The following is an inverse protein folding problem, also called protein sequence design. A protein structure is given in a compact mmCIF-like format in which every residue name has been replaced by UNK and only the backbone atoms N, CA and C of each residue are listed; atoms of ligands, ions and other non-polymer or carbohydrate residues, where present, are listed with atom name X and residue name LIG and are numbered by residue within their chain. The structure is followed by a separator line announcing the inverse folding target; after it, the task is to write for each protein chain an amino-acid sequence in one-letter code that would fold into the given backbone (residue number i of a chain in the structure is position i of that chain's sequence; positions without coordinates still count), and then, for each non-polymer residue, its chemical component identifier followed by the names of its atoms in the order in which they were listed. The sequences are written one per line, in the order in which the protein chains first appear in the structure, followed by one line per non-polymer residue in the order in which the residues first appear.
data_IF_412317416456
#
_entry.id   IF_412317416456
#
_cell.length_a   1.000
_cell.length_b   1.000
_cell.length_c   1.000
_cell.angle_alpha   90.00
_cell.angle_beta   90.00
_cell.angle_gamma   90.00
#
_symmetry.space_group_name_H-M   'P 1'
#
loop_
_entity.id
_entity.type
_entity.pdbx_description
1 polymer ?
#
# COMPACT_ATOMS: atom_id res chain seq x y z
N UNK A 1 -40.59 12.43 39.35
CA UNK A 1 -39.23 10.84 39.03
C UNK A 1 -39.13 11.29 37.70
N UNK A 2 -38.23 11.59 37.18
CA UNK A 2 -37.68 11.55 35.42
C UNK A 2 -36.95 10.04 35.39
N UNK A 3 -37.63 9.01 34.55
CA UNK A 3 -37.05 8.25 34.75
C UNK A 3 -35.70 8.41 33.22
N UNK A 4 -34.34 7.99 33.97
CA UNK A 4 -33.62 8.15 32.41
C UNK A 4 -34.03 7.21 31.29
N UNK A 5 -33.84 8.00 30.17
CA UNK A 5 -33.88 6.79 28.60
C UNK A 5 -32.44 6.37 28.76
N UNK A 6 -32.37 5.22 28.59
CA UNK A 6 -31.46 4.36 28.10
C UNK A 6 -30.74 4.74 26.90
N UNK A 7 -29.82 5.37 26.96
CA UNK A 7 -28.58 5.46 25.81
C UNK A 7 -27.94 4.21 24.99
N UNK A 8 -29.10 3.81 23.43
CA UNK A 8 -28.54 2.90 23.02
C UNK A 8 -27.08 3.35 22.75
N UNK A 9 -25.93 2.76 23.08
CA UNK A 9 -24.75 2.74 22.48
C UNK A 9 -24.52 1.83 21.35
N UNK A 10 -24.92 1.68 20.28
CA UNK A 10 -25.17 0.71 19.12
C UNK A 10 -23.59 0.61 19.07
N UNK A 11 -22.70 -0.16 19.18
CA UNK A 11 -21.64 -1.08 19.63
C UNK A 11 -21.45 -0.88 17.42
N UNK A 12 -20.33 0.07 16.98
CA UNK A 12 -20.28 -0.60 15.69
C UNK A 12 -19.41 -1.82 15.44
N UNK A 13 -20.37 -2.64 14.68
CA UNK A 13 -19.74 -3.67 14.12
C UNK A 13 -18.40 -3.97 13.13
N UNK A 14 -17.50 -3.88 13.50
CA UNK A 14 -16.06 -4.17 13.37
C UNK A 14 -16.22 -4.95 12.02
N UNK A 15 -16.44 -4.24 10.95
CA UNK A 15 -16.34 -5.24 9.45
C UNK A 15 -15.32 -6.24 9.30
N UNK A 16 -15.41 -7.82 9.02
CA UNK A 16 -14.53 -8.77 9.15
C UNK A 16 -13.49 -8.37 7.75
N UNK A 17 -12.34 -8.36 8.24
CA UNK A 17 -11.28 -7.86 7.31
C UNK A 17 -10.56 -8.60 6.37
N UNK A 18 -10.52 -8.58 5.22
CA UNK A 18 -9.55 -9.78 4.16
C UNK A 18 -8.85 -8.91 3.21
N UNK A 19 -7.36 -8.78 3.04
CA UNK A 19 -6.77 -8.31 2.72
C UNK A 19 -5.65 -8.70 1.41
N UNK A 20 -5.51 -8.49 0.15
CA UNK A 20 -5.47 -8.60 -1.39
C UNK A 20 -3.54 -7.75 -0.92
N UNK A 21 -2.22 -8.87 -1.00
CA UNK A 21 -1.26 -7.97 -0.76
C UNK A 21 -0.79 -8.33 -2.16
N UNK A 22 -0.10 -7.34 -2.93
CA UNK A 22 1.22 -7.14 -3.96
C UNK A 22 2.47 -7.12 -3.25
N UNK A 23 3.30 -8.02 -4.05
CA UNK A 23 5.18 -7.46 -3.59
C UNK A 23 5.26 -9.38 -2.66
N UNK A 24 4.57 -10.68 -2.66
CA UNK A 24 4.99 -11.88 -2.19
C UNK A 24 6.98 -11.98 -2.24
N UNK A 25 7.28 -11.90 -3.13
CA UNK A 25 8.56 -11.97 -3.29
C UNK A 25 9.56 -11.19 -2.80
N UNK A 26 8.82 -10.04 -2.15
CA UNK A 26 9.60 -8.76 -1.42
C UNK A 26 9.70 -8.81 0.10
N UNK A 27 10.33 -8.51 0.78
CA UNK A 27 10.60 -8.57 1.62
C UNK A 27 9.48 -7.54 2.35
N UNK A 28 9.14 -6.65 2.23
CA UNK A 28 7.63 -5.93 3.20
C UNK A 28 6.92 -7.17 3.10
N UNK A 29 6.26 -7.59 1.85
CA UNK A 29 5.21 -7.80 1.49
C UNK A 29 5.23 -9.43 2.13
N UNK A 30 6.54 -10.10 1.91
CA UNK A 30 6.33 -11.38 2.81
C UNK A 30 6.13 -11.02 4.74
N UNK A 31 6.79 -9.87 5.23
CA UNK A 31 6.28 -9.72 6.82
C UNK A 31 4.85 -9.37 6.55
N UNK A 32 3.96 -8.94 5.79
CA UNK A 32 2.58 -8.14 5.63
C UNK A 32 2.42 -9.94 6.17
N UNK A 33 2.36 -10.73 5.11
CA UNK A 33 2.02 -12.28 5.07
C UNK A 33 1.65 -12.47 6.41
N UNK A 34 3.09 -12.87 7.33
CA UNK A 34 3.74 -13.17 8.47
C UNK A 34 2.62 -12.72 9.48
N UNK A 35 2.33 -10.99 8.81
CA UNK A 35 1.98 -10.32 10.54
C UNK A 35 0.03 -10.53 10.13
N UNK A 36 -0.52 -10.93 9.07
CA UNK A 36 -1.60 -11.25 9.01
C UNK A 36 -2.30 -12.46 9.30
N UNK A 37 -0.83 -13.60 9.34
CA UNK A 37 -1.01 -15.01 9.80
C UNK A 37 -1.53 -14.91 11.52
N UNK A 38 -0.06 -14.01 11.92
CA UNK A 38 0.09 -13.82 13.41
C UNK A 38 -1.47 -13.14 13.94
N UNK A 39 -2.17 -12.29 13.50
CA UNK A 39 -3.10 -11.50 13.53
C UNK A 39 -4.61 -12.61 13.36
N UNK A 40 -4.22 -13.46 12.81
CA UNK A 40 -5.54 -14.61 12.40
C UNK A 40 -6.69 -13.20 11.07
N UNK A 41 -5.99 -12.60 10.53
CA UNK A 41 -6.95 -11.66 8.89
C UNK A 41 -6.61 -12.54 8.05
N UNK A 42 -7.38 -12.92 6.97
CA UNK A 42 -7.86 -13.28 6.12
C UNK A 42 -7.02 -12.70 5.16
N UNK A 43 -6.25 -13.45 4.18
CA UNK A 43 -5.43 -12.46 2.99
C UNK A 43 -4.99 -13.46 2.34
N UNK A 44 -4.72 -12.91 1.00
CA UNK A 44 -4.54 -13.62 -0.51
C UNK A 44 -3.86 -13.07 -1.15
N UNK A 45 -2.32 -13.09 -1.67
CA UNK A 45 -1.27 -12.96 -2.54
C UNK A 45 -1.72 -12.41 -3.92
N UNK A 46 -1.93 -11.57 -4.33
CA UNK A 46 -2.56 -11.23 -5.61
C UNK A 46 -1.08 -12.04 -6.92
N UNK A 47 -1.80 -12.73 -7.56
CA UNK A 47 -0.84 -13.02 -9.07
C UNK A 47 -0.94 -11.97 -10.22
N UNK A 48 -2.14 -11.38 -10.61
CA UNK A 48 -1.48 -9.79 -11.50
C UNK A 48 -0.42 -9.43 -11.18
N UNK A 49 -0.20 -8.74 -12.37
CA UNK A 49 1.26 -8.02 -12.57
C UNK A 49 0.55 -6.30 -12.89
N UNK A 50 1.59 -5.35 -11.71
CA UNK A 50 0.48 -3.83 -11.73
C UNK A 50 0.55 -3.74 -12.96
N UNK A 51 1.37 -3.57 -14.28
CA UNK A 51 0.68 -3.13 -15.13
C UNK A 51 -0.46 -3.65 -16.09
N UNK A 52 -0.69 -4.84 -15.20
CA UNK A 52 -1.74 -5.76 -16.10
C UNK A 52 -3.10 -5.29 -15.48
N UNK A 53 -4.48 -4.56 -16.00
CA UNK A 53 -5.10 -4.35 -15.45
C UNK A 53 -5.94 -5.20 -15.09
N UNK A 54 -6.33 -6.27 -16.19
CA UNK A 54 -7.50 -7.16 -16.58
C UNK A 54 -7.01 -8.12 -15.33
N UNK A 55 -5.73 -8.22 -15.22
CA UNK A 55 -5.32 -8.94 -14.01
C UNK A 55 -5.65 -9.28 -12.70
N UNK A 56 -5.89 -7.38 -12.27
CA UNK A 56 -5.83 -6.69 -11.04
C UNK A 56 -7.61 -6.68 -11.15
N UNK A 57 -8.38 -6.14 -11.78
CA UNK A 57 -9.41 -6.66 -11.73
C UNK A 57 -10.21 -8.24 -11.52
N UNK A 58 -9.37 -9.36 -12.22
CA UNK A 58 -9.60 -10.36 -11.84
C UNK A 58 -9.45 -10.85 -10.17
N UNK A 59 -8.23 -10.28 -9.94
CA UNK A 59 -7.66 -11.03 -8.15
C UNK A 59 -8.52 -10.12 -7.22
N UNK A 60 -9.31 -8.81 -7.71
CA UNK A 60 -9.78 -8.14 -6.72
C UNK A 60 -11.32 -8.59 -6.61
N UNK A 61 -11.83 -9.29 -7.99
CA UNK A 61 -13.70 -9.38 -8.22
C UNK A 61 -13.50 -11.34 -7.92
N UNK A 62 -11.59 -12.03 -7.37
CA UNK A 62 -12.00 -13.23 -6.89
C UNK A 62 -11.76 -13.05 -5.74
N UNK A 63 -11.15 -12.68 -4.87
CA UNK A 63 -10.52 -12.12 -3.63
C UNK A 63 -11.68 -11.19 -2.72
N UNK A 64 -11.99 -10.71 -3.36
CA UNK A 64 -13.22 -9.67 -2.56
C UNK A 64 -12.22 -8.89 -1.75
N UNK A 65 -11.57 -8.29 -1.54
CA UNK A 65 -10.92 -7.55 -0.51
C UNK A 65 -11.40 -6.86 0.51
N UNK A 66 -11.59 -6.18 1.37
CA UNK A 66 -11.45 -5.15 1.83
C UNK A 66 -10.61 -4.25 2.03
N UNK A 67 -9.35 -4.48 1.66
CA UNK A 67 -8.14 -3.34 1.31
C UNK A 67 -6.94 -4.39 0.81
N UNK A 68 -6.50 -3.51 0.28
CA UNK A 68 -5.40 -4.10 -1.25
C UNK A 68 -4.38 -3.19 -0.73
N UNK A 69 -2.76 -3.91 0.08
CA UNK A 69 -1.59 -3.59 0.11
C UNK A 69 -0.49 -3.76 -1.01
N UNK A 70 -0.36 -2.81 -1.14
CA UNK A 70 0.73 -2.38 -2.37
C UNK A 70 2.33 -2.48 -1.75
N UNK A 71 3.07 -3.53 -1.79
CA UNK A 71 4.36 -3.68 -1.30
C UNK A 71 5.43 -3.90 -2.43
N UNK A 72 4.63 -4.46 -3.95
CA UNK A 72 4.97 -4.68 -5.27
C UNK A 72 5.67 -3.08 -5.58
N UNK A 73 6.91 -3.50 -6.03
CA UNK A 73 7.95 -2.38 -6.54
C UNK A 73 9.33 -2.57 -7.04
N UNK A 74 9.77 -2.30 -7.77
CA UNK A 74 11.29 -2.49 -8.42
C UNK A 74 12.71 -1.62 -7.79
N UNK A 75 12.98 -2.23 -6.74
CA UNK A 75 14.28 -1.29 -6.09
C UNK A 75 15.78 -1.47 -6.36
N UNK A 76 15.28 -2.51 -7.66
CA UNK A 76 16.46 -3.07 -8.57
C UNK A 76 17.37 -4.34 -7.54
N UNK A 77 18.43 -4.73 -8.11
CA UNK A 77 19.14 -5.48 -7.74
C UNK A 77 20.49 -5.83 -8.05
N UNK A 78 21.61 -5.73 -7.27
CA UNK A 78 21.51 -5.44 -5.98
C UNK A 78 20.72 -4.59 -5.20
N UNK A 79 20.97 -3.06 -5.72
CA UNK A 79 20.31 -1.88 -5.13
C UNK A 79 19.67 -0.99 -6.34
N UNK A 80 19.22 -0.19 -5.69
CA UNK A 80 18.82 1.02 -6.66
C UNK A 80 19.28 1.19 -7.81
N UNK A 81 20.78 1.52 -7.71
CA UNK A 81 21.59 1.49 -8.94
C UNK A 81 21.17 1.35 -10.27
N UNK A 82 20.48 -0.34 -9.75
CA UNK A 82 20.29 -0.64 -10.94
C UNK A 82 19.03 -0.30 -12.08
N UNK A 83 18.04 0.89 -11.21
CA UNK A 83 16.84 1.95 -12.22
C UNK A 83 17.57 2.46 -13.14
N UNK A 84 18.75 2.92 -13.11
CA UNK A 84 19.28 4.09 -13.70
C UNK A 84 19.39 3.31 -14.83
N UNK A 85 19.58 2.48 -15.64
CA UNK A 85 19.75 1.68 -16.34
C UNK A 85 18.37 0.68 -17.36
N UNK A 86 17.59 1.03 -16.30
CA UNK A 86 16.17 0.03 -16.42
C UNK A 86 15.42 0.94 -16.30
N UNK A 87 15.20 2.15 -17.11
CA UNK A 87 14.22 3.00 -16.55
C UNK A 87 12.69 2.26 -16.70
N UNK A 88 12.53 1.74 -18.10
CA UNK A 88 11.55 1.31 -18.63
C UNK A 88 10.52 0.44 -17.58
N UNK A 89 11.51 -0.19 -17.21
CA UNK A 89 11.18 -1.21 -15.60
C UNK A 89 10.58 -0.51 -14.58
N UNK A 90 11.01 0.01 -14.17
CA UNK A 90 11.53 1.12 -13.23
C UNK A 90 9.82 1.75 -13.22
N UNK A 91 9.92 2.50 -14.61
CA UNK A 91 8.83 3.02 -14.72
C UNK A 91 7.01 2.59 -14.82
N UNK A 92 7.10 1.44 -15.76
CA UNK A 92 6.53 0.46 -15.79
C UNK A 92 5.60 -0.25 -14.33
N UNK A 93 6.68 -0.71 -13.45
CA UNK A 93 5.94 -1.44 -12.31
C UNK A 93 5.80 -0.05 -11.42
N UNK A 94 7.02 0.89 -11.13
CA UNK A 94 6.32 1.81 -9.60
C UNK A 94 5.59 3.02 -9.85
N UNK A 95 5.68 3.65 -11.17
CA UNK A 95 4.69 4.43 -11.73
C UNK A 95 3.11 3.87 -12.37
N UNK A 96 3.46 3.02 -13.52
CA UNK A 96 1.56 3.22 -14.44
C UNK A 96 1.35 2.34 -13.44
N UNK A 97 2.12 0.75 -13.27
CA UNK A 97 1.82 0.13 -12.75
C UNK A 97 0.98 0.09 -11.23
N UNK A 98 1.84 0.80 -10.27
CA UNK A 98 1.37 1.30 -9.16
C UNK A 98 -0.22 2.78 -9.51
N UNK A 99 -0.39 3.29 -10.20
CA UNK A 99 -1.43 4.09 -10.79
C UNK A 99 -2.52 3.50 -11.31
N UNK A 100 -2.39 2.48 -11.80
CA UNK A 100 -3.17 0.99 -12.77
C UNK A 100 -4.17 0.55 -11.54
N UNK A 101 -2.99 0.16 -10.23
CA UNK A 101 -3.78 -0.43 -9.07
C UNK A 101 -4.42 0.47 -8.70
N UNK A 102 -4.49 1.91 -8.19
CA UNK A 102 -4.69 2.83 -7.67
C UNK A 102 -5.89 2.98 -8.29
N UNK A 103 -5.92 3.50 -9.25
CA UNK A 103 -7.36 3.55 -9.98
C UNK A 103 -7.98 2.13 -10.46
N UNK A 104 -7.85 1.25 -10.14
CA UNK A 104 -8.53 -0.39 -10.34
C UNK A 104 -9.44 -0.32 -8.82
N UNK A 105 -8.51 -0.31 -7.45
CA UNK A 105 -8.99 -0.15 -6.33
C UNK A 105 -10.42 0.87 -6.28
N UNK A 106 -10.05 2.19 -6.34
CA UNK A 106 -10.83 3.42 -6.82
C UNK A 106 -12.44 2.83 -7.30
N UNK A 107 -12.32 2.41 -8.51
CA UNK A 107 -13.52 2.08 -8.98
C UNK A 107 -14.34 0.95 -8.55
N UNK A 108 -13.51 -0.28 -7.64
CA UNK A 108 -14.35 -1.21 -6.78
C UNK A 108 -14.15 -0.43 -5.80
N UNK A 109 -14.27 0.59 -5.07
CA UNK A 109 -14.30 1.26 -4.03
C UNK A 109 -13.70 0.44 -2.52
N UNK A 110 -12.54 -0.16 -3.30
CA UNK A 110 -11.46 -0.94 -2.25
C UNK A 110 -10.28 0.35 -1.66
N UNK A 111 -10.13 0.36 -0.39
CA UNK A 111 -9.04 0.99 0.15
C UNK A 111 -7.27 0.45 -0.34
N UNK A 112 -6.80 1.37 -0.59
CA UNK A 112 -5.00 0.95 -0.93
C UNK A 112 -4.34 1.49 -0.55
N UNK A 113 -3.38 0.41 0.46
CA UNK A 113 -2.25 0.92 1.13
C UNK A 113 -0.96 0.92 0.29
N UNK A 114 -0.37 1.97 -0.12
CA UNK A 114 0.83 1.86 -1.11
C UNK A 114 2.28 2.24 0.09
N UNK A 115 3.19 1.61 -0.25
CA UNK A 115 4.53 1.58 0.12
C UNK A 115 5.06 1.94 -0.55
N UNK A 116 5.60 3.34 0.09
CA UNK A 116 6.25 4.36 -1.30
C UNK A 116 7.57 4.04 -0.41
N UNK A 117 8.42 5.45 -0.87
CA UNK A 117 9.74 5.80 -0.19
C UNK A 117 9.71 7.53 0.28
N UNK A 118 10.71 7.62 1.19
CA UNK A 118 11.17 9.09 1.68
C UNK A 118 12.46 9.53 0.89
N UNK A 119 13.06 8.62 0.28
CA UNK A 119 14.42 8.72 -0.59
C UNK A 119 13.58 10.01 -1.64
N UNK A 120 12.58 11.10 -1.73
CA UNK A 120 12.26 11.48 -2.43
C UNK A 120 12.95 13.33 -2.11
N UNK A 121 13.60 13.31 -0.78
CA UNK A 121 14.24 14.30 -0.50
C UNK A 121 15.53 14.73 -0.10
N UNK A 122 16.34 15.47 0.10
CA UNK A 122 17.66 16.00 0.29
C UNK A 122 17.61 17.17 1.37
N UNK A 123 18.32 17.09 2.17
CA UNK A 123 18.76 17.95 3.57
C UNK A 123 19.02 19.30 2.64
N UNK A 124 18.25 20.50 3.56
CA UNK A 124 18.54 22.17 2.65
C UNK A 124 18.77 22.57 4.05
N UNK A 125 18.68 23.89 3.97
CA UNK A 125 18.94 25.01 4.88
C UNK A 125 17.83 24.83 5.85
N UNK A 126 17.22 24.75 5.44
CA UNK A 126 15.38 24.13 6.14
C UNK A 126 15.35 22.90 7.29
N UNK A 127 15.97 21.83 6.45
CA UNK A 127 15.78 20.07 6.85
C UNK A 127 17.19 20.20 6.98
N UNK A 128 18.77 20.85 7.91
CA UNK A 128 19.52 20.16 8.38
C UNK A 128 19.80 18.94 8.44
N UNK A 129 20.78 18.01 8.43
CA UNK A 129 21.06 16.60 8.69
C UNK A 129 21.39 16.85 10.51
N UNK A 130 20.66 15.88 11.12
CA UNK A 130 20.90 15.97 12.87
C UNK A 130 19.86 16.82 13.52
N UNK A 131 18.96 17.67 13.17
CA UNK A 131 18.69 18.72 13.63
C UNK A 131 17.24 18.62 14.23
N UNK A 132 16.61 17.34 14.06
CA UNK A 132 15.77 16.78 14.08
C UNK A 132 14.04 17.15 13.75
N UNK A 133 14.67 17.91 12.72
CA UNK A 133 13.26 18.50 12.08
C UNK A 133 13.34 17.71 11.01
N UNK A 134 11.81 16.85 10.54
CA UNK A 134 12.07 16.15 9.34
C UNK A 134 10.73 16.89 8.83
N UNK A 135 10.47 16.31 7.08
CA UNK A 135 9.76 16.45 6.47
C UNK A 135 8.35 15.84 6.77
N UNK A 136 7.47 17.06 6.09
CA UNK A 136 6.03 16.45 6.26
C UNK A 136 5.30 15.87 5.10
N UNK A 137 3.66 15.54 4.92
CA UNK A 137 3.44 14.61 3.78
C UNK A 137 2.95 15.62 2.87
N UNK A 138 2.75 17.32 3.23
CA UNK A 138 2.38 17.73 2.71
C UNK A 138 3.45 18.51 1.70
N UNK A 139 5.06 18.70 2.22
CA UNK A 139 6.02 19.30 1.59
C UNK A 139 6.07 18.53 0.07
N UNK A 140 7.28 19.71 -1.03
CA UNK A 140 7.21 19.13 -2.03
C UNK A 140 8.88 18.32 -1.92
N UNK A 141 8.39 17.48 -2.94
CA UNK A 141 10.11 16.83 -3.17
C UNK A 141 11.04 17.80 -4.09
N UNK A 142 11.89 17.17 -3.44
CA UNK A 142 13.51 17.97 -4.06
C UNK A 142 14.74 17.16 -4.48
#
# INVERSE_FOLDING_TARGET
MVVPSSKNTGGQQKRPLKFLLFGRTGWIGGLLGKLCEKQGIPYEYAKGRLEDRASLIADIQNVKPTHVFNAAGVTGRPNVDWCETHKTETIRANVAGTLTLADVCREHGVLMINYATGCIFEYDAAHPEGSGIGFKEEDKPN
#
